data_IF_997903653378
#
_entry.id   IF_997903653378
#
_cell.length_a   1.000
_cell.length_b   1.000
_cell.length_c   1.000
_cell.angle_alpha   90.00
_cell.angle_beta   90.00
_cell.angle_gamma   90.00
#
_symmetry.space_group_name_H-M   'P 1'
#
loop_
_entity.id
_entity.type
_entity.pdbx_description
1 polymer ?
#
# COMPACT_ATOMS: atom_id res chain seq x y z
N UNK A 1 -5.13 10.98 15.98
CA UNK A 1 -6.30 10.77 17.06
C UNK A 1 -7.11 12.53 17.15
N UNK A 2 -7.13 12.88 16.24
CA UNK A 2 -8.25 13.73 15.88
C UNK A 2 -9.92 13.73 16.03
N UNK A 3 -10.39 13.75 17.22
CA UNK A 3 -12.16 13.79 16.61
C UNK A 3 -12.47 14.29 15.19
N UNK A 4 -12.08 14.99 14.72
CA UNK A 4 -12.05 16.23 13.23
C UNK A 4 -12.13 14.85 12.46
N UNK A 5 -10.82 14.47 12.54
CA UNK A 5 -10.31 13.70 11.28
C UNK A 5 -11.18 12.12 11.04
N UNK A 6 -11.35 11.96 12.22
CA UNK A 6 -12.72 10.62 12.75
C UNK A 6 -13.89 11.42 12.31
N UNK A 7 -14.54 12.57 12.37
CA UNK A 7 -15.82 13.15 11.93
C UNK A 7 -15.90 12.97 10.19
N UNK A 8 -14.52 13.76 9.38
CA UNK A 8 -14.18 13.75 8.48
C UNK A 8 -14.07 12.46 7.32
N UNK A 9 -13.39 11.14 8.25
CA UNK A 9 -13.33 9.94 7.41
C UNK A 9 -14.96 9.42 7.79
N UNK A 10 -16.12 9.62 8.47
CA UNK A 10 -17.04 9.32 8.52
C UNK A 10 -18.33 9.53 7.43
N UNK A 11 -18.26 10.81 7.36
CA UNK A 11 -18.60 12.38 6.24
C UNK A 11 -17.81 11.44 4.89
N UNK A 12 -16.69 11.65 4.79
CA UNK A 12 -16.16 11.03 3.36
C UNK A 12 -16.68 9.74 3.33
N UNK A 13 -16.99 8.83 3.96
CA UNK A 13 -17.42 7.35 3.79
C UNK A 13 -18.92 7.63 3.17
N UNK A 14 -19.79 8.48 4.17
CA UNK A 14 -21.51 8.27 3.53
C UNK A 14 -21.30 8.74 2.76
N UNK A 15 -20.37 9.93 1.92
CA UNK A 15 -20.67 10.44 0.19
C UNK A 15 -20.10 9.32 -0.46
N UNK A 16 -18.78 8.84 -0.42
CA UNK A 16 -18.51 7.88 -1.29
C UNK A 16 -18.63 6.79 -1.35
N UNK A 17 -19.69 5.84 -0.68
CA UNK A 17 -20.05 4.47 0.11
C UNK A 17 -20.95 4.38 -0.92
N UNK A 18 -22.19 5.63 -0.16
CA UNK A 18 -23.43 5.52 0.13
C UNK A 18 -24.44 5.39 -1.56
N UNK A 19 -23.55 5.53 -2.53
CA UNK A 19 -24.14 5.09 -4.20
C UNK A 19 -23.78 3.69 -4.48
N UNK A 20 -22.99 3.11 -3.69
CA UNK A 20 -22.56 1.48 -4.26
C UNK A 20 -22.54 0.86 -3.68
N UNK A 21 -22.96 1.14 -1.94
CA UNK A 21 -23.15 -0.06 -1.30
C UNK A 21 -23.94 -1.38 -1.39
N UNK A 22 -24.90 -1.05 -2.47
CA UNK A 22 -25.59 -1.81 -2.38
C UNK A 22 -25.69 -3.20 -3.49
N UNK A 23 -24.56 -2.15 -4.23
CA UNK A 23 -23.80 -3.06 -5.50
C UNK A 23 -23.04 -4.61 -5.41
N UNK A 24 -24.49 -5.56 -5.76
CA UNK A 24 -23.94 -7.37 -5.43
C UNK A 24 -22.58 -7.33 -6.66
N UNK A 25 -21.85 -6.55 -6.93
CA UNK A 25 -20.38 -6.71 -7.87
C UNK A 25 -19.26 -6.04 -7.68
N UNK A 26 -19.45 -5.72 -6.57
CA UNK A 26 -18.34 -4.90 -6.00
C UNK A 26 -18.10 -5.70 -5.03
N UNK A 27 -16.29 -5.89 -5.13
CA UNK A 27 -15.93 -6.90 -3.85
C UNK A 27 -15.40 -6.02 -2.66
N UNK A 28 -15.00 -4.92 -2.76
CA UNK A 28 -14.85 -4.01 -1.66
C UNK A 28 -14.22 -2.58 -1.89
N UNK A 29 -13.68 -2.13 -0.81
CA UNK A 29 -12.97 -0.99 -0.70
C UNK A 29 -11.53 -0.97 -0.64
N UNK A 30 -10.67 -0.14 -1.79
CA UNK A 30 -9.31 0.25 -0.85
C UNK A 30 -9.68 1.55 -0.20
N UNK A 31 -9.13 1.73 1.21
CA UNK A 31 -9.17 2.67 2.19
C UNK A 31 -8.26 4.05 1.97
N UNK A 32 -6.77 3.41 1.25
CA UNK A 32 -6.06 4.53 0.68
C UNK A 32 -4.88 3.34 0.00
N UNK A 33 -4.34 4.46 -0.94
CA UNK A 33 -3.29 3.82 -1.46
C UNK A 33 -1.34 4.61 -0.98
N UNK A 34 -0.39 3.19 -1.11
CA UNK A 34 1.16 3.80 -0.42
C UNK A 34 1.24 4.72 0.41
N UNK A 35 0.64 4.53 1.92
CA UNK A 35 0.82 5.54 2.56
C UNK A 35 2.20 6.02 2.96
N UNK A 36 2.68 6.65 2.77
CA UNK A 36 4.32 8.01 3.42
C UNK A 36 5.13 6.93 4.06
N UNK A 37 4.77 6.47 5.26
CA UNK A 37 5.49 5.49 6.30
C UNK A 37 6.47 4.39 5.34
N UNK A 38 5.58 3.58 4.06
CA UNK A 38 5.96 2.47 3.69
C UNK A 38 6.40 2.89 2.44
N UNK A 39 6.23 4.18 1.85
CA UNK A 39 6.55 4.24 0.20
C UNK A 39 8.18 4.48 0.45
N UNK A 40 8.30 5.63 1.46
CA UNK A 40 9.75 5.96 1.52
C UNK A 40 10.47 5.00 2.83
N UNK A 41 11.26 4.75 2.81
CA UNK A 41 12.11 4.47 3.80
C UNK A 41 12.19 5.27 4.89
N UNK A 42 12.13 4.39 6.18
CA UNK A 42 12.54 5.62 7.30
C UNK A 42 12.00 6.55 7.90
N UNK A 43 10.70 6.49 7.04
CA UNK A 43 9.76 7.61 7.42
C UNK A 43 8.72 7.38 8.99
N UNK A 44 8.96 7.27 10.35
CA UNK A 44 8.86 7.45 11.57
C UNK A 44 8.02 8.35 12.09
N UNK A 45 6.29 8.05 11.94
CA UNK A 45 5.16 8.90 11.76
C UNK A 45 5.83 9.91 13.37
N UNK A 46 6.10 9.11 14.69
CA UNK A 46 6.16 9.85 15.93
C UNK A 46 7.38 10.96 15.69
N UNK A 47 8.60 10.72 15.26
CA UNK A 47 9.25 11.88 15.08
C UNK A 47 8.42 13.59 13.56
N UNK A 48 8.01 13.05 12.57
CA UNK A 48 7.31 13.88 11.96
C UNK A 48 6.26 14.13 12.66
N UNK A 49 5.76 13.79 13.78
CA UNK A 49 4.61 14.74 14.57
C UNK A 49 5.38 15.35 15.76
N UNK A 50 6.90 15.36 15.94
CA UNK A 50 7.60 16.71 17.06
C UNK A 50 8.32 17.05 16.19
N UNK A 51 8.80 16.65 14.58
CA UNK A 51 9.64 17.69 14.66
C UNK A 51 8.75 18.84 13.56
N UNK A 52 7.13 18.32 13.02
CA UNK A 52 6.74 19.19 12.39
C UNK A 52 5.48 19.92 13.58
N UNK A 53 5.26 21.82 12.80
CA UNK A 53 4.40 21.86 13.56
C UNK A 53 2.70 21.51 13.49
N UNK A 54 1.96 21.04 14.73
CA UNK A 54 0.52 21.45 14.20
C UNK A 54 0.47 19.60 14.98
N UNK A 55 -0.81 18.90 14.61
CA UNK A 55 -0.91 18.01 15.28
C UNK A 55 -1.44 18.19 16.53
N UNK A 56 -2.01 19.10 17.85
CA UNK A 56 -1.87 19.12 19.03
C UNK A 56 -3.08 17.55 19.52
N UNK A 57 -3.88 17.33 19.14
CA UNK A 57 -4.27 16.23 19.75
C UNK A 57 -2.89 14.79 19.84
N UNK A 58 -2.45 14.44 18.35
CA UNK A 58 -1.87 13.62 18.10
C UNK A 58 -0.31 13.68 19.11
N UNK A 59 0.19 15.07 19.63
CA UNK A 59 1.31 15.23 20.27
C UNK A 59 0.44 15.49 21.51
N UNK A 60 -0.56 15.53 22.26
CA UNK A 60 -1.57 15.54 23.34
C UNK A 60 -1.29 13.83 23.94
N UNK A 61 -2.04 13.00 23.26
CA UNK A 61 -1.64 11.57 23.19
C UNK A 61 -0.15 11.19 23.24
N UNK A 62 0.95 11.74 22.53
CA UNK A 62 1.98 10.86 22.61
C UNK A 62 2.33 11.48 24.44
N UNK A 63 2.40 12.82 24.52
CA UNK A 63 2.60 13.07 26.08
C UNK A 63 1.92 12.14 27.31
N UNK A 64 0.45 11.49 27.10
CA UNK A 64 0.04 10.81 27.54
C UNK A 64 0.89 9.32 27.82
N UNK A 65 1.21 8.86 26.53
CA UNK A 65 2.12 7.44 26.36
C UNK A 65 3.27 7.74 27.04
N UNK A 66 3.81 8.88 27.18
CA UNK A 66 5.29 9.56 27.69
C UNK A 66 5.52 9.22 29.29
N UNK A 67 4.25 10.26 29.84
CA UNK A 67 3.67 10.30 30.77
C UNK A 67 3.56 9.12 31.85
N UNK A 68 2.85 7.95 31.15
CA UNK A 68 2.66 6.57 31.52
C UNK A 68 3.61 5.85 31.47
N UNK A 69 4.79 6.17 30.68
CA UNK A 69 5.80 5.29 30.87
C UNK A 69 7.21 5.17 31.66
N UNK A 70 7.17 6.79 31.91
CA UNK A 70 8.28 7.43 32.55
C UNK A 70 8.00 8.37 33.73
N UNK A 71 6.83 8.76 34.14
CA UNK A 71 6.44 8.73 35.55
C UNK A 71 6.47 10.25 35.66
N UNK A 72 8.30 11.16 35.30
CA UNK A 72 8.41 12.03 35.02
C UNK A 72 8.90 12.64 33.85
N UNK A 73 9.02 14.62 33.58
CA UNK A 73 10.18 14.94 32.38
C UNK A 73 11.51 14.35 33.03
N UNK A 74 11.84 14.50 33.92
CA UNK A 74 13.26 14.02 34.45
C UNK A 74 13.90 13.11 34.43
N UNK A 75 12.63 11.75 34.20
CA UNK A 75 12.93 10.59 34.10
C UNK A 75 13.09 10.35 32.36
N UNK A 76 12.18 11.13 31.97
CA UNK A 76 12.72 11.67 30.06
C UNK A 76 13.19 11.92 29.77
N UNK A 77 14.06 13.15 30.38
CA UNK A 77 15.17 14.10 29.75
C UNK A 77 16.28 13.09 30.00
N UNK A 78 16.20 12.55 31.10
CA UNK A 78 17.42 11.05 31.52
C UNK A 78 17.71 9.92 30.24
N UNK A 79 16.29 9.46 29.68
CA UNK A 79 16.05 8.45 28.83
C UNK A 79 16.55 8.97 27.10
N UNK A 80 15.96 10.34 27.06
CA UNK A 80 15.76 10.75 25.73
C UNK A 80 17.28 11.30 25.36
N UNK A 81 18.57 11.74 26.78
CA UNK A 81 19.70 13.03 26.09
C UNK A 81 18.80 14.21 26.07
N UNK A 82 17.60 14.39 26.68
CA UNK A 82 16.70 15.90 26.34
C UNK A 82 17.11 17.08 27.70
N UNK A 83 16.66 17.96 27.46
CA UNK A 83 16.73 19.07 28.34
C UNK A 83 14.88 19.83 28.55
N UNK A 84 14.24 19.14 28.36
CA UNK A 84 12.79 19.47 28.20
C UNK A 84 12.27 20.37 29.60
N UNK A 85 11.96 21.53 29.88
CA UNK A 85 11.44 21.93 30.93
C UNK A 85 9.98 21.72 31.26
N UNK A 86 9.20 20.70 30.89
CA UNK A 86 8.33 20.74 31.25
C UNK A 86 7.58 19.76 29.96
N UNK A 87 6.56 18.25 30.41
CA UNK A 87 5.84 17.77 29.14
C UNK A 87 4.77 18.51 27.79
N UNK A 88 4.68 20.09 28.36
CA UNK A 88 4.45 20.94 27.52
C UNK A 88 5.23 21.19 26.38
N UNK A 89 6.35 21.01 26.47
CA UNK A 89 7.52 21.14 25.49
C UNK A 89 7.33 20.24 24.29
N UNK A 90 6.39 19.16 24.45
CA UNK A 90 6.45 18.22 23.16
C UNK A 90 5.49 19.25 22.05
N UNK A 91 4.59 19.89 23.26
CA UNK A 91 3.77 20.60 22.21
C UNK A 91 4.17 21.34 21.28
N UNK A 92 4.89 21.64 21.24
CA UNK A 92 5.90 22.42 20.20
C UNK A 92 7.15 21.87 19.41
N UNK A 93 7.48 22.15 18.34
CA UNK A 93 8.18 21.60 17.37
C UNK A 93 9.87 20.87 17.84
N UNK A 94 10.42 19.87 18.30
CA UNK A 94 11.55 19.89 18.64
C UNK A 94 12.49 19.97 17.34
N UNK A 95 13.72 21.02 17.37
CA UNK A 95 14.43 21.21 16.66
C UNK A 95 15.31 20.01 16.54
N UNK A 96 15.85 19.02 17.22
CA UNK A 96 16.79 18.04 17.23
C UNK A 96 16.09 16.98 17.42
N UNK A 97 16.60 15.73 16.63
CA UNK A 97 15.45 14.64 17.04
C UNK A 97 16.61 13.46 18.20
N UNK A 98 16.25 13.27 19.12
CA UNK A 98 17.03 12.46 20.26
C UNK A 98 17.32 11.31 19.57
N UNK A 99 18.59 10.74 19.94
CA UNK A 99 18.77 9.10 19.57
C UNK A 99 19.37 8.38 20.37
N UNK A 100 18.89 8.34 21.31
CA UNK A 100 19.11 7.60 22.02
C UNK A 100 18.12 5.56 21.70
N UNK A 101 18.70 4.66 22.51
CA UNK A 101 17.80 4.13 21.93
C UNK A 101 16.75 3.82 22.69
N UNK A 102 16.22 4.14 24.08
CA UNK A 102 15.11 4.64 24.48
C UNK A 102 14.05 5.06 23.53
N UNK A 103 14.66 6.27 23.40
CA UNK A 103 13.87 7.23 22.32
C UNK A 103 13.53 6.87 21.05
N UNK A 104 14.26 6.06 20.38
CA UNK A 104 14.06 5.03 19.04
C UNK A 104 12.80 4.24 19.47
N UNK A 105 13.60 3.40 20.51
CA UNK A 105 12.11 2.66 20.76
C UNK A 105 10.75 3.31 21.18
N UNK A 106 10.45 4.35 21.43
CA UNK A 106 9.17 5.51 21.98
C UNK A 106 8.96 5.69 20.69
N UNK A 107 9.52 6.19 19.84
CA UNK A 107 9.35 6.45 18.50
C UNK A 107 8.93 5.30 17.55
N UNK A 108 9.12 4.45 17.65
CA UNK A 108 8.85 3.00 17.02
C UNK A 108 7.46 2.90 17.78
N UNK A 109 7.20 2.58 18.93
CA UNK A 109 6.17 1.89 20.00
C UNK A 109 4.91 2.96 19.70
N UNK A 110 5.59 4.52 19.20
CA UNK A 110 4.19 5.45 19.19
C UNK A 110 3.61 5.60 17.90
N UNK A 111 4.78 5.21 16.70
CA UNK A 111 4.62 5.22 15.16
C UNK A 111 3.33 4.08 15.16
N UNK A 112 3.60 3.01 15.63
CA UNK A 112 2.64 1.71 15.50
C UNK A 112 1.10 2.19 16.33
N UNK A 113 0.95 3.04 17.19
CA UNK A 113 -0.15 3.82 17.89
C UNK A 113 -0.64 4.51 16.69
N UNK A 114 0.05 5.22 16.33
CA UNK A 114 -0.15 5.95 14.92
C UNK A 114 -0.98 5.49 13.55
N UNK A 115 -0.42 4.49 13.22
CA UNK A 115 -0.73 3.38 12.14
C UNK A 115 -2.04 2.68 12.41
N UNK A 116 -2.14 2.48 13.84
CA UNK A 116 -3.24 1.69 14.11
C UNK A 116 -4.48 2.55 14.36
N UNK A 117 -4.75 3.36 14.90
CA UNK A 117 -5.35 4.49 14.86
C UNK A 117 -5.83 5.15 13.61
N UNK A 118 -4.98 5.25 12.89
CA UNK A 118 -5.27 5.62 11.38
C UNK A 118 -6.09 4.57 10.51
N UNK A 119 -5.83 3.50 10.61
CA UNK A 119 -6.11 2.53 9.97
C UNK A 119 -7.96 1.74 10.71
N UNK A 120 -7.63 2.36 12.06
CA UNK A 120 -9.02 1.95 12.73
C UNK A 120 -10.37 2.89 12.50
N UNK A 121 -9.97 3.95 12.26
CA UNK A 121 -11.01 5.38 11.91
C UNK A 121 -11.34 5.12 10.86
N UNK A 122 -10.52 4.59 9.63
CA UNK A 122 -10.91 4.53 8.45
C UNK A 122 -11.86 3.16 8.51
N UNK A 123 -11.53 2.33 8.66
CA UNK A 123 -12.09 1.19 8.72
C UNK A 123 -13.64 0.96 9.81
N UNK A 124 -13.61 1.58 10.70
CA UNK A 124 -14.69 1.87 11.73
C UNK A 124 -15.47 3.28 10.75
N UNK A 125 -15.43 3.90 10.16
CA UNK A 125 -16.36 4.57 8.80
C UNK A 125 -16.76 4.08 7.65
N UNK A 126 -15.94 3.09 7.28
CA UNK A 126 -16.49 2.47 5.91
C UNK A 126 -16.99 1.19 6.17
N UNK A 127 -17.06 0.69 7.80
CA UNK A 127 -17.92 -0.33 8.59
C UNK A 127 -19.30 0.24 8.70
N UNK A 128 -19.40 1.21 9.39
CA UNK A 128 -20.49 2.15 9.52
C UNK A 128 -21.56 1.87 8.50
N UNK A 129 -20.87 2.14 7.01
CA UNK A 129 -21.63 2.90 5.83
C UNK A 129 -22.41 1.65 5.24
N UNK A 130 -21.16 0.80 4.86
CA UNK A 130 -21.28 -0.37 4.19
C UNK A 130 -20.59 -1.88 5.28
N UNK A 131 -21.20 -2.37 5.87
CA UNK A 131 -20.98 -3.74 7.04
C UNK A 131 -20.42 -4.99 5.89
N UNK A 132 -21.07 -4.68 4.99
CA UNK A 132 -20.82 -6.14 3.73
C UNK A 132 -19.89 -6.23 3.15
N UNK A 133 -19.41 -4.96 2.17
CA UNK A 133 -18.12 -5.27 1.41
C UNK A 133 -17.07 -5.51 2.35
N UNK A 134 -16.14 -5.91 1.51
CA UNK A 134 -14.35 -6.11 2.15
C UNK A 134 -14.03 -4.65 2.20
N UNK A 135 -12.92 -4.66 3.42
CA UNK A 135 -11.94 -3.80 3.76
C UNK A 135 -10.70 -4.09 2.86
N UNK A 136 -10.59 -3.83 1.59
CA UNK A 136 -9.40 -4.39 1.19
C UNK A 136 -8.55 -3.78 1.65
N UNK A 137 -8.05 -3.08 2.49
CA UNK A 137 -6.56 -2.71 3.31
C UNK A 137 -6.24 -1.03 2.02
N UNK A 138 -4.87 -0.77 2.61
CA UNK A 138 -3.93 0.30 2.45
C UNK A 138 -3.28 0.07 0.81
N UNK A 139 -3.10 -0.88 -0.05
CA UNK A 139 -2.32 -0.80 -0.87
C UNK A 139 -1.05 -0.54 -0.44
N UNK A 140 0.04 -1.41 0.06
CA UNK A 140 1.05 -0.78 0.37
C UNK A 140 2.51 -0.77 -0.55
N UNK A 141 3.13 0.28 -0.99
CA UNK A 141 4.33 -0.08 -1.64
C UNK A 141 5.55 -0.46 -1.51
N UNK A 142 5.60 -1.60 -2.21
CA UNK A 142 6.60 -2.65 -2.08
C UNK A 142 6.74 -3.31 -0.61
N UNK A 143 5.62 -3.41 0.34
CA UNK A 143 5.28 -4.05 1.75
C UNK A 143 6.36 -5.36 1.37
N UNK A 144 7.00 -5.76 1.69
CA UNK A 144 7.81 -7.07 1.52
C UNK A 144 8.53 -7.51 3.14
N UNK A 145 8.30 -8.17 3.67
CA UNK A 145 9.10 -9.55 4.44
C UNK A 145 8.98 -8.25 6.22
N UNK A 146 10.19 -8.07 6.19
CA UNK A 146 10.59 -7.65 7.93
C UNK A 146 9.91 -5.76 7.70
N UNK A 147 9.63 -5.39 6.61
CA UNK A 147 8.53 -3.94 6.55
C UNK A 147 7.56 -4.16 7.21
N UNK A 148 7.17 -5.16 6.49
CA UNK A 148 5.70 -5.82 7.11
C UNK A 148 5.00 -5.49 8.40
N UNK A 149 5.99 -6.49 9.32
CA UNK A 149 6.42 -6.16 10.94
C UNK A 149 6.47 -4.96 11.60
N UNK A 150 7.02 -4.39 11.43
CA UNK A 150 6.81 -2.42 11.14
C UNK A 150 5.27 -1.92 11.60
N UNK A 151 4.60 -2.64 10.40
CA UNK A 151 3.36 -1.96 10.08
C UNK A 151 2.10 -2.48 10.78
N UNK A 152 2.41 -3.84 10.91
CA UNK A 152 1.19 -5.06 10.71
C UNK A 152 0.66 -5.40 11.83
N UNK A 153 1.05 -4.77 13.23
CA UNK A 153 0.87 -4.80 14.26
C UNK A 153 -0.69 -4.56 14.68
N UNK A 154 -1.14 -3.54 14.11
CA UNK A 154 -2.68 -2.54 14.48
C UNK A 154 -3.42 -2.54 13.32
N UNK A 155 -2.91 -2.17 12.20
CA UNK A 155 -3.66 -1.92 11.37
C UNK A 155 -4.61 -3.65 10.38
N UNK A 156 -4.21 -4.37 10.40
CA UNK A 156 -4.26 -5.72 9.91
C UNK A 156 -5.98 -6.30 10.91
N UNK A 157 -5.76 -5.45 12.18
CA UNK A 157 -7.42 -6.19 12.99
C UNK A 157 -8.42 -5.13 12.49
N UNK A 158 -8.23 -4.46 11.00
CA UNK A 158 -9.22 -4.07 10.55
C UNK A 158 -9.54 -3.91 9.17
N UNK A 159 -8.63 -4.91 8.42
CA UNK A 159 -8.57 -5.50 7.22
C UNK A 159 -9.01 -6.78 7.32
N UNK A 160 -9.76 -6.79 6.01
CA UNK A 160 -10.20 -8.24 5.52
C UNK A 160 -9.34 -8.81 4.34
N UNK A 161 -8.96 -8.04 3.72
CA UNK A 161 -7.72 -8.43 2.76
C UNK A 161 -6.39 -7.29 2.88
N UNK A 162 -5.18 -7.99 2.69
CA UNK A 162 -3.84 -7.41 3.06
C UNK A 162 -3.67 -6.87 1.88
N UNK A 163 -3.14 -5.69 1.12
CA UNK A 163 -3.27 -5.22 -0.08
C UNK A 163 -1.75 -4.76 -0.35
N UNK A 164 -1.05 -5.32 -1.44
CA UNK A 164 0.36 -4.19 -1.38
C UNK A 164 0.48 -3.86 -3.02
N UNK A 165 0.90 -2.81 -3.56
CA UNK A 165 1.41 -2.58 -4.56
C UNK A 165 2.86 -3.63 -5.21
N UNK A 166 2.92 -4.81 -5.95
CA UNK A 166 4.19 -5.19 -6.51
C UNK A 166 4.69 -5.23 -7.85
N UNK A 167 5.17 -4.56 -8.65
CA UNK A 167 5.75 -4.10 -9.82
C UNK A 167 7.20 -5.04 -9.33
N UNK A 168 7.30 -5.50 -10.83
CA UNK A 168 8.53 -7.06 -11.09
C UNK A 168 8.04 -7.99 -11.79
N UNK A 169 8.86 -9.35 -12.15
CA UNK A 169 8.33 -10.03 -13.00
C UNK A 169 7.35 -11.06 -12.50
N UNK A 170 7.26 -10.90 -11.25
CA UNK A 170 5.92 -12.30 -10.22
C UNK A 170 5.94 -11.84 -9.52
N UNK A 171 4.73 -11.85 -8.63
CA UNK A 171 3.91 -11.80 -7.48
C UNK A 171 4.38 -12.83 -6.43
N UNK A 172 5.04 -14.41 -6.59
CA UNK A 172 4.57 -15.00 -5.96
C UNK A 172 5.53 -15.15 -4.93
N UNK A 173 6.92 -14.82 -5.03
CA UNK A 173 8.29 -14.68 -4.02
C UNK A 173 7.58 -13.58 -2.56
N UNK A 174 7.24 -12.10 -3.37
CA UNK A 174 7.04 -11.39 -2.10
C UNK A 174 5.55 -11.38 -1.65
N UNK A 175 4.85 -12.38 -2.31
CA UNK A 175 3.18 -12.49 -1.32
C UNK A 175 3.60 -13.33 0.24
N UNK A 176 4.62 -15.04 -0.60
CA UNK A 176 4.58 -15.51 0.15
C UNK A 176 5.59 -15.09 1.76
N UNK A 177 6.49 -14.40 1.26
CA UNK A 177 7.07 -13.64 2.13
C UNK A 177 5.87 -12.73 3.00
N UNK A 178 5.06 -11.87 2.71
CA UNK A 178 4.14 -11.16 3.46
C UNK A 178 3.24 -12.48 3.90
N UNK A 179 2.55 -13.09 3.18
CA UNK A 179 1.52 -14.52 3.86
C UNK A 179 1.97 -15.07 4.71
N UNK A 180 3.27 -15.17 5.21
CA UNK A 180 3.93 -15.91 6.45
C UNK A 180 3.99 -15.09 7.59
N UNK A 181 4.03 -13.66 7.67
CA UNK A 181 3.74 -12.82 8.53
C UNK A 181 2.06 -12.63 8.59
N UNK A 182 1.49 -12.08 7.88
CA UNK A 182 -0.06 -11.48 7.97
C UNK A 182 -1.05 -12.97 8.32
N UNK A 183 -0.77 -13.93 7.52
CA UNK A 183 -1.68 -14.85 7.63
C UNK A 183 -2.83 -14.66 7.57
N UNK A 184 -3.31 -13.93 6.27
CA UNK A 184 -4.62 -13.72 5.84
C UNK A 184 -4.43 -13.24 4.20
N UNK A 185 -5.55 -13.85 3.47
CA UNK A 185 -6.07 -13.08 2.24
C UNK A 185 -5.23 -11.73 1.92
N UNK A 186 -4.52 -12.18 0.49
CA UNK A 186 -4.00 -11.27 -0.04
C UNK A 186 -4.18 -10.04 -0.94
N UNK A 187 -4.18 -9.31 -1.77
CA UNK A 187 -4.52 -9.13 -3.46
C UNK A 187 -2.79 -8.26 -3.32
N UNK A 188 -2.82 -8.54 -4.66
CA UNK A 188 -1.61 -7.23 -5.37
C UNK A 188 -2.56 -6.20 -5.98
N UNK A 189 -2.27 -4.95 -5.32
CA UNK A 189 -3.21 -3.97 -5.82
C UNK A 189 -2.70 -2.86 -7.34
N UNK A 190 -1.75 -3.06 -7.38
CA UNK A 190 -1.30 -2.72 -8.88
C UNK A 190 0.28 -3.49 -9.27
N UNK A 191 0.34 -3.70 -10.20
CA UNK A 191 1.67 -4.00 -11.14
C UNK A 191 1.31 -4.06 -12.66
N UNK A 192 2.59 -3.74 -13.46
CA UNK A 192 2.25 -3.52 -15.06
C UNK A 192 3.83 -4.29 -15.96
N UNK A 193 3.51 -3.76 -16.46
CA UNK A 193 4.71 -4.46 -17.52
C UNK A 193 4.38 -3.56 -18.80
N UNK A 194 5.75 -2.51 -19.15
CA UNK A 194 5.36 -1.96 -20.13
C UNK A 194 5.72 -2.22 -21.54
N UNK A 195 6.18 -1.53 -22.54
CA UNK A 195 7.17 -1.72 -23.86
C UNK A 195 7.76 -1.10 -24.41
N UNK A 196 9.24 -0.69 -24.96
CA UNK A 196 9.94 -0.15 -26.03
C UNK A 196 8.74 0.61 -27.22
N UNK A 197 8.09 -0.67 -27.68
CA UNK A 197 8.05 -0.64 -28.98
C UNK A 197 6.53 0.57 -28.92
N UNK A 198 6.60 0.78 -29.72
CA UNK A 198 5.00 1.87 -30.46
C UNK A 198 4.61 2.60 -29.48
N UNK A 199 4.69 3.91 -29.48
CA UNK A 199 3.33 4.84 -28.69
C UNK A 199 4.32 6.34 -27.78
N UNK A 200 4.78 5.76 -26.53
CA UNK A 200 5.10 6.85 -25.58
C UNK A 200 6.38 6.54 -25.03
N UNK A 201 7.38 7.80 -25.09
CA UNK A 201 8.50 7.47 -24.63
C UNK A 201 8.74 7.12 -23.06
N UNK A 202 8.56 6.73 -22.66
CA UNK A 202 8.40 6.21 -21.02
C UNK A 202 7.78 4.67 -21.19
N UNK A 203 8.12 3.57 -20.47
CA UNK A 203 7.84 2.23 -20.92
C UNK A 203 7.05 1.46 -19.42
N UNK A 204 7.27 2.68 -18.55
CA UNK A 204 6.54 2.10 -16.87
C UNK A 204 7.92 1.55 -16.47
N UNK A 205 7.63 1.69 -14.68
CA UNK A 205 8.42 1.23 -14.20
C UNK A 205 9.07 -0.23 -14.68
N UNK A 206 8.56 -1.17 -14.74
CA UNK A 206 9.21 -2.46 -15.71
C UNK A 206 8.08 -2.38 -16.87
N UNK A 207 9.50 -2.80 -17.89
CA UNK A 207 8.62 -2.97 -19.22
C UNK A 207 9.69 -3.59 -19.93
N UNK A 208 9.63 -4.47 -21.32
CA UNK A 208 10.23 -4.83 -22.35
C UNK A 208 10.69 -4.28 -23.25
N UNK A 209 11.38 -4.60 -24.80
CA UNK A 209 11.90 -4.25 -25.62
C UNK A 209 10.40 -4.41 -26.90
N UNK A 210 9.99 -5.66 -26.68
CA UNK A 210 8.50 -5.58 -27.44
C UNK A 210 7.07 -6.00 -27.13
N UNK A 211 6.27 -5.46 -27.75
CA UNK A 211 4.90 -6.23 -27.38
C UNK A 211 4.68 -7.91 -27.24
N UNK A 212 5.50 -8.23 -28.09
CA UNK A 212 5.29 -9.86 -27.68
C UNK A 212 6.03 -10.11 -26.74
N UNK A 213 6.69 -9.47 -26.10
CA UNK A 213 7.57 -10.09 -25.06
C UNK A 213 6.73 -9.47 -23.80
N UNK A 214 5.78 -8.33 -23.53
CA UNK A 214 4.96 -7.65 -22.80
C UNK A 214 4.19 -8.79 -22.40
N UNK A 215 3.67 -9.26 -23.68
CA UNK A 215 2.45 -10.15 -23.27
C UNK A 215 2.39 -11.26 -23.11
N UNK A 216 4.24 -12.09 -23.41
CA UNK A 216 4.50 -13.34 -22.28
C UNK A 216 4.92 -12.78 -20.87
N UNK A 217 5.51 -11.70 -20.50
CA UNK A 217 5.80 -11.16 -19.81
C UNK A 217 4.36 -11.17 -18.50
N UNK A 218 3.46 -10.52 -18.99
CA UNK A 218 2.44 -10.50 -18.57
C UNK A 218 1.52 -11.79 -18.28
N UNK A 219 1.60 -12.68 -19.61
CA UNK A 219 0.67 -13.84 -19.26
C UNK A 219 1.72 -15.06 -18.21
N UNK A 220 3.40 -14.71 -17.86
CA UNK A 220 4.06 -15.20 -17.19
C UNK A 220 3.17 -15.08 -15.34
N UNK A 221 3.37 -13.31 -15.22
CA UNK A 221 3.06 -12.83 -14.06
C UNK A 221 2.08 -13.31 -13.66
N UNK A 222 0.46 -13.30 -14.36
CA UNK A 222 -0.93 -13.42 -14.42
C UNK A 222 -1.18 -15.33 -13.64
N UNK A 223 -0.07 -15.96 -14.69
CA UNK A 223 0.22 -17.81 -14.26
C UNK A 223 0.78 -18.02 -12.54
N UNK A 224 2.01 -16.94 -12.77
CA UNK A 224 2.77 -17.17 -11.29
C UNK A 224 1.48 -17.09 -10.11
N UNK A 225 0.70 -15.85 -10.60
CA UNK A 225 -0.14 -14.87 -9.21
C UNK A 225 -0.80 -15.92 -8.70
N UNK A 226 -1.31 -17.27 -9.53
CA UNK A 226 -2.27 -18.43 -9.04
C UNK A 226 -1.31 -19.86 -7.88
N UNK A 227 -0.05 -19.55 -7.87
CA UNK A 227 0.46 -20.13 -7.62
C UNK A 227 1.10 -20.01 -5.61
N UNK A 228 0.14 -19.09 -5.47
CA UNK A 228 0.49 -18.55 -3.88
C UNK A 228 -0.93 -18.77 -3.28
N UNK A 229 -0.94 -19.80 -2.08
CA UNK A 229 -2.72 -19.79 -1.91
C UNK A 229 -3.02 -18.73 -1.00
N UNK A 230 -2.42 -17.86 -0.73
CA UNK A 230 -3.03 -16.32 -0.02
C UNK A 230 -3.33 -15.59 -1.01
N UNK A 231 -2.91 -15.78 -2.65
CA UNK A 231 -3.00 -14.90 -3.06
C UNK A 231 -4.27 -14.34 -4.15
N UNK A 232 -5.50 -13.99 -3.71
CA UNK A 232 -6.56 -14.15 -4.02
C UNK A 232 -7.13 -13.12 -5.40
N UNK A 233 -6.10 -12.03 -5.87
CA UNK A 233 -6.56 -11.51 -6.70
C UNK A 233 -5.01 -10.37 -7.18
N UNK A 234 -5.18 -10.46 -8.57
CA UNK A 234 -3.88 -9.05 -9.04
C UNK A 234 -4.76 -7.90 -9.89
N UNK A 235 -4.27 -6.91 -9.50
CA UNK A 235 -4.66 -5.64 -10.17
C UNK A 235 -4.24 -4.84 -10.78
N UNK A 236 -4.09 -4.93 -12.31
CA UNK A 236 -3.36 -4.43 -13.18
C UNK A 236 -3.63 -2.79 -13.40
N UNK A 237 -2.24 -2.33 -13.44
CA UNK A 237 -2.04 -1.08 -13.51
C UNK A 237 -1.51 -0.32 -14.89
N UNK A 238 -2.23 -0.11 -15.73
CA UNK A 238 -3.50 0.14 -15.68
C UNK A 238 -4.35 0.09 -17.03
N UNK A 239 -5.46 0.68 -17.28
CA UNK A 239 -6.79 0.30 -18.47
C UNK A 239 -5.95 0.78 -19.30
N UNK A 240 -5.63 2.13 -19.54
CA UNK A 240 -4.88 2.77 -20.89
C UNK A 240 -3.82 3.17 -20.40
N UNK A 241 -3.31 3.29 -21.69
CA UNK A 241 -1.97 4.36 -21.55
C UNK A 241 -2.11 5.94 -21.23
N UNK A 242 -0.83 6.10 -19.77
CA UNK A 242 -1.06 7.52 -19.89
C UNK A 242 -1.43 8.84 -20.54
N UNK A 243 -1.63 9.40 -20.08
CA UNK A 243 -1.68 11.06 -21.29
C UNK A 243 -0.26 11.11 -21.67
N UNK A 244 -0.15 11.31 -23.10
CA UNK A 244 1.17 11.72 -23.83
C UNK A 244 2.23 12.93 -23.39
N UNK A 245 1.15 13.89 -22.68
CA UNK A 245 2.09 15.09 -21.64
C UNK A 245 2.04 14.88 -20.16
N UNK A 246 2.00 13.40 -19.88
CA UNK A 246 1.76 12.91 -18.13
C UNK A 246 0.64 13.46 -17.84
N UNK A 247 0.77 12.69 -16.50
CA UNK A 247 -0.03 13.14 -15.09
C UNK A 247 0.36 13.72 -14.43
N UNK A 248 -0.54 14.30 -13.01
CA UNK A 248 0.04 15.71 -12.19
C UNK A 248 1.11 15.17 -11.61
N UNK A 249 1.48 14.16 -11.49
CA UNK A 249 2.89 13.22 -10.90
C UNK A 249 4.04 13.63 -11.85
N UNK A 250 3.81 13.49 -13.01
CA UNK A 250 4.81 13.76 -14.38
C UNK A 250 4.55 11.97 -15.30
N UNK A 251 4.37 11.18 -14.59
CA UNK A 251 4.13 9.92 -15.71
C UNK A 251 4.03 9.84 -17.03
N UNK A 252 4.09 9.21 -18.02
CA UNK A 252 3.83 9.57 -19.27
C UNK A 252 4.18 8.17 -19.54
N UNK A 253 3.28 6.83 -18.67
CA UNK A 253 4.04 5.34 -19.23
C UNK A 253 2.86 4.76 -20.15
N UNK A 254 3.55 4.16 -21.28
CA UNK A 254 2.70 2.97 -22.04
C UNK A 254 2.90 1.54 -21.46
N UNK A 255 1.77 1.61 -21.10
CA UNK A 255 1.28 0.52 -19.52
C UNK A 255 0.15 0.04 -20.08
N UNK A 256 -0.58 0.41 -20.78
CA UNK A 256 -2.53 0.53 -20.67
C UNK A 256 -2.56 -1.09 -21.99
N UNK A 257 -3.86 -1.88 -21.35
CA UNK A 257 -4.73 -2.71 -22.58
C UNK A 257 -4.24 -1.93 -24.00
N UNK A 258 -5.12 -0.30 -23.79
CA UNK A 258 -5.05 0.36 -24.86
C UNK A 258 -4.24 1.38 -25.16
N UNK A 259 -4.07 1.82 -26.04
CA UNK A 259 -3.06 3.18 -26.29
C UNK A 259 -3.95 4.65 -25.91
N UNK A 260 -2.62 6.21 -26.04
CA UNK A 260 -3.62 7.04 -25.92
C UNK A 260 -4.88 7.11 -27.14
N UNK A 261 -4.69 6.55 -27.69
CA UNK A 261 -6.31 6.98 -29.04
C UNK A 261 -7.20 5.69 -28.93
N UNK A 262 -7.51 5.18 -27.51
CA UNK A 262 -8.43 3.89 -27.36
C UNK A 262 -8.41 2.87 -28.12
N UNK A 263 -6.85 2.24 -28.73
CA UNK A 263 -6.78 1.56 -29.68
C UNK A 263 -5.92 0.22 -28.90
N UNK A 264 -6.58 -0.57 -28.81
CA UNK A 264 -6.05 -2.10 -28.00
C UNK A 264 -4.72 -2.57 -28.55
N UNK A 265 -3.76 -3.05 -28.00
CA UNK A 265 -2.88 -4.15 -27.72
C UNK A 265 -3.35 -5.16 -28.04
N UNK A 266 -3.46 -5.94 -29.35
CA UNK A 266 -3.91 -7.31 -29.08
C UNK A 266 -3.43 -8.13 -28.47
N UNK A 267 -1.83 -8.52 -28.70
CA UNK A 267 -1.00 -9.30 -27.94
C UNK A 267 -1.47 -9.08 -26.11
N UNK A 268 -1.39 -7.81 -25.65
CA UNK A 268 -1.72 -7.79 -24.49
C UNK A 268 -2.86 -8.31 -23.90
N UNK A 269 -3.60 -7.87 -24.73
CA UNK A 269 -5.38 -8.02 -24.67
C UNK A 269 -5.84 -9.78 -24.58
N UNK A 270 -4.82 -10.40 -25.53
CA UNK A 270 -5.21 -11.52 -25.90
C UNK A 270 -4.53 -12.28 -24.55
N UNK A 271 -3.30 -11.86 -24.03
CA UNK A 271 -3.11 -12.54 -23.03
C UNK A 271 -3.13 -12.69 -21.64
N UNK A 272 -4.38 -11.63 -21.14
CA UNK A 272 -5.41 -11.53 -20.62
C UNK A 272 -7.02 -12.28 -20.78
N UNK A 273 -7.29 -12.25 -22.07
CA UNK A 273 -8.54 -13.43 -22.34
C UNK A 273 -7.88 -14.88 -22.21
N UNK A 274 -6.82 -15.01 -22.42
CA UNK A 274 -6.59 -16.28 -22.47
C UNK A 274 -6.39 -16.66 -21.17
N UNK A 275 -5.62 -15.95 -20.30
CA UNK A 275 -5.51 -16.26 -18.61
C UNK A 275 -6.72 -16.54 -18.13
N UNK A 276 -7.56 -15.49 -18.54
CA UNK A 276 -8.72 -15.29 -17.84
C UNK A 276 -9.84 -16.89 -18.01
N UNK A 277 -9.74 -17.62 -19.32
CA UNK A 277 -10.13 -18.95 -19.30
C UNK A 277 -9.53 -19.82 -18.57
N UNK A 278 -8.33 -20.02 -18.11
CA UNK A 278 -7.28 -20.81 -17.61
C UNK A 278 -7.13 -20.64 -16.38
N UNK A 279 -7.71 -19.76 -15.64
CA UNK A 279 -7.03 -18.70 -14.21
C UNK A 279 -8.17 -20.07 -13.00
N UNK A 280 -9.52 -20.50 -13.22
CA UNK A 280 -9.81 -21.65 -12.50
C UNK A 280 -9.22 -22.87 -12.39
N UNK A 281 -8.84 -23.31 -13.91
CA UNK A 281 -7.76 -24.73 -14.19
C UNK A 281 -6.62 -24.69 -13.02
N UNK A 282 -5.70 -22.97 -13.08
CA UNK A 282 -4.45 -23.37 -12.69
C UNK A 282 -4.66 -23.30 -11.12
N UNK A 283 -5.68 -22.27 -10.58
CA UNK A 283 -6.21 -22.67 -9.26
C UNK A 283 -6.54 -23.71 -8.75
N UNK A 284 -6.88 -24.91 -8.99
CA UNK A 284 -7.69 -25.70 -8.48
C UNK A 284 -6.37 -26.97 -9.11
N UNK A 285 -4.95 -26.78 -9.89
CA UNK A 285 -4.32 -27.58 -10.19
C UNK A 285 -4.77 -28.56 -11.75
N UNK A 286 -5.75 -28.43 -11.97
CA UNK A 286 -5.97 -29.15 -13.21
C UNK A 286 -5.25 -28.83 -14.82
N UNK A 287 -4.74 -27.59 -14.42
CA UNK A 287 -3.79 -27.04 -15.47
C UNK A 287 -2.69 -26.72 -14.47
N UNK A 288 -1.11 -26.28 -15.44
CA UNK A 288 -0.02 -25.89 -14.99
C UNK A 288 0.15 -24.53 -15.50
N UNK A 289 0.94 -23.94 -14.80
CA UNK A 289 1.74 -22.52 -15.91
C UNK A 289 2.62 -23.01 -16.87
N UNK A 290 2.90 -22.41 -18.34
CA UNK A 290 3.16 -22.69 -19.17
C UNK A 290 4.10 -21.54 -19.20
N UNK A 291 4.25 -20.24 -19.30
CA UNK A 291 4.61 -19.36 -20.08
C UNK A 291 6.47 -19.42 -18.77
N UNK A 292 7.13 -19.19 -19.46
CA UNK A 292 8.34 -19.10 -18.88
C UNK A 292 8.77 -17.57 -18.42
N UNK A 293 9.47 -17.06 -17.34
CA UNK A 293 10.14 -16.08 -17.26
C UNK A 293 10.69 -15.61 -18.60
N UNK A 294 10.70 -14.29 -18.91
CA UNK A 294 11.19 -13.65 -20.24
C UNK A 294 12.11 -12.35 -19.03
N UNK A 295 12.95 -11.63 -20.04
CA UNK A 295 13.79 -11.07 -19.43
C UNK A 295 13.06 -9.71 -19.56
N UNK A 296 12.72 -8.52 -18.49
CA UNK A 296 12.29 -7.43 -18.41
C UNK A 296 13.45 -6.80 -17.53
N UNK A 297 12.79 -5.11 -18.04
CA UNK A 297 14.05 -4.39 -17.69
C UNK A 297 13.35 -3.37 -16.32
N UNK A 298 14.10 -2.51 -15.58
CA UNK A 298 13.08 -1.39 -14.89
C UNK A 298 14.24 0.15 -15.25
N UNK A 299 13.37 1.23 -14.93
CA UNK A 299 14.04 2.60 -14.97
C UNK A 299 15.40 2.69 -13.90
N UNK A 300 15.36 1.70 -12.97
CA UNK A 300 16.33 2.12 -11.83
C UNK A 300 15.95 1.73 -10.50
#
# INVERSE_FOLDING_TARGET
>A
FSEEYARLAAEMAVRELSAVKDDPYLIGYFVTNEPEWLFYADVNLCWQLLHKPGCVASRRRLIEFLQGRYGSVEALNAAWGTALHGWDALLSPLEKRPDTPAAQADFQAFHLQLVDAYGKIISEALKEVDPHHLNLGMRYAGAVGEQVKKIVSGPLNYFDVFSFNRYGAEPVTPARDVGREVNMPMMVGEWHIGAQEGGLDSWGIYYTDTQARRAQAIAYYLEQSTQEPHLTGVHYFEYGDQPYLGRFDGECYQIGLIDVCNRPYPLTAKAFADFAQRMYPLLDGREKPVHTRVEIHNIG
#
